data_IF_703038915099
#
_entry.id   IF_703038915099
#
_cell.length_a   1.000
_cell.length_b   1.000
_cell.length_c   1.000
_cell.angle_alpha   90.00
_cell.angle_beta   90.00
_cell.angle_gamma   90.00
#
_symmetry.space_group_name_H-M   'P 1'
#
loop_
_entity.id
_entity.type
_entity.pdbx_description
1 polymer ?
#
# COMPACT_ATOMS: atom_id res chain seq x y z
N UNK A 1 -4.45 -6.50 87.96
CA UNK A 1 -3.11 -6.64 88.03
C UNK A 1 -3.35 -7.02 86.07
N UNK A 2 -2.79 -6.14 85.50
CA UNK A 2 -2.41 -5.04 84.85
C UNK A 2 -2.55 -4.77 83.47
N UNK A 3 -3.07 -3.71 82.94
CA UNK A 3 -3.00 -2.94 81.79
C UNK A 3 -1.50 -3.54 80.90
N UNK A 4 -1.33 -3.57 79.41
CA UNK A 4 -1.24 -2.72 78.22
C UNK A 4 -2.20 -3.10 77.12
N UNK A 5 -1.83 -2.15 76.07
CA UNK A 5 -2.63 -1.85 74.70
C UNK A 5 -1.47 -2.21 73.74
N UNK A 6 -2.06 -2.81 72.78
CA UNK A 6 -1.49 -2.39 71.30
C UNK A 6 -0.05 -1.73 71.15
N UNK A 7 0.27 -2.62 70.07
CA UNK A 7 1.19 -1.50 68.65
C UNK A 7 0.71 -2.27 67.72
N UNK A 8 0.72 -1.49 66.61
CA UNK A 8 0.55 -1.89 65.22
C UNK A 8 2.16 -2.21 64.42
N UNK A 9 1.89 -3.14 63.18
CA UNK A 9 3.06 -2.85 62.34
C UNK A 9 4.42 -3.61 62.57
N UNK A 10 4.52 -4.93 61.98
CA UNK A 10 5.36 -4.99 60.70
C UNK A 10 5.63 -6.36 60.39
N UNK A 11 5.99 -6.81 59.36
CA UNK A 11 5.54 -8.17 58.55
C UNK A 11 4.88 -8.27 57.78
N UNK A 12 4.19 -7.83 56.45
CA UNK A 12 4.85 -7.52 55.61
C UNK A 12 5.94 -8.23 55.00
N UNK A 13 5.76 -10.09 55.39
CA UNK A 13 6.45 -10.70 54.78
C UNK A 13 5.77 -12.10 53.98
N UNK A 14 6.05 -12.75 52.85
CA UNK A 14 5.39 -14.02 52.77
C UNK A 14 3.71 -14.14 52.44
N UNK A 15 3.66 -13.83 50.69
CA UNK A 15 2.22 -14.27 50.30
C UNK A 15 2.17 -13.64 48.98
N UNK A 16 3.19 -12.99 48.05
CA UNK A 16 2.87 -12.18 46.95
C UNK A 16 2.67 -13.14 45.79
N UNK A 17 2.00 -14.21 45.99
CA UNK A 17 1.97 -14.88 44.80
C UNK A 17 1.45 -13.80 43.16
N UNK A 18 2.85 -13.73 43.15
CA UNK A 18 2.93 -12.76 41.97
C UNK A 18 1.80 -13.72 41.05
N UNK A 19 0.62 -13.18 40.51
CA UNK A 19 -0.19 -13.41 39.29
C UNK A 19 0.48 -12.63 38.19
N UNK A 20 1.33 -13.22 37.70
CA UNK A 20 2.00 -12.70 36.06
C UNK A 20 0.65 -13.30 35.40
N UNK A 21 -0.02 -12.49 35.04
CA UNK A 21 -0.80 -12.60 33.64
C UNK A 21 -0.38 -12.40 32.84
N UNK A 22 0.72 -13.78 32.45
CA UNK A 22 1.76 -13.77 31.13
C UNK A 22 -0.02 -13.34 30.32
N UNK A 23 0.30 -12.14 29.87
CA UNK A 23 -0.72 -11.79 28.53
C UNK A 23 -0.02 -12.83 27.37
N UNK A 24 -0.75 -14.08 27.12
CA UNK A 24 -0.31 -14.32 25.94
C UNK A 24 -0.37 -13.47 24.60
N UNK A 25 0.07 -13.01 23.90
CA UNK A 25 0.05 -12.66 22.56
C UNK A 25 0.05 -13.52 21.90
N UNK A 26 -1.25 -13.85 21.86
CA UNK A 26 -2.33 -14.45 20.66
C UNK A 26 -2.31 -13.96 19.72
N UNK A 27 -0.59 -13.89 18.51
CA UNK A 27 -0.77 -13.64 17.28
C UNK A 27 -1.99 -14.05 16.34
N UNK A 28 -3.31 -13.29 16.35
CA UNK A 28 -4.49 -13.44 15.63
C UNK A 28 -3.71 -14.00 14.34
N UNK A 29 -3.83 -15.76 13.55
CA UNK A 29 -3.29 -15.63 12.28
C UNK A 29 -3.39 -15.17 11.39
N UNK A 30 -2.43 -14.43 11.25
CA UNK A 30 -1.99 -13.46 9.79
C UNK A 30 -2.85 -13.88 8.72
N UNK A 31 -4.34 -14.29 8.73
CA UNK A 31 -4.22 -14.81 7.26
C UNK A 31 -5.39 -14.40 6.99
N UNK A 32 -6.41 -13.46 7.28
CA UNK A 32 -7.69 -13.12 7.41
C UNK A 32 -8.15 -12.01 7.11
N UNK A 33 -6.61 -11.21 5.71
CA UNK A 33 -6.72 -9.79 5.09
C UNK A 33 -6.49 -9.65 3.87
N UNK A 34 -6.46 -8.51 3.24
CA UNK A 34 -6.38 -8.18 2.22
C UNK A 34 -4.95 -8.12 1.84
N UNK A 35 -4.07 -8.82 0.88
CA UNK A 35 -2.68 -8.84 0.30
C UNK A 35 -2.19 -8.77 -0.80
N UNK A 36 -1.48 -7.57 -1.69
CA UNK A 36 -1.86 -7.57 -2.89
C UNK A 36 -0.31 -7.66 -3.08
N UNK A 37 -0.11 -8.79 -4.52
CA UNK A 37 0.62 -9.04 -4.83
C UNK A 37 1.33 -8.89 -6.61
N UNK A 38 2.17 -8.19 -6.88
CA UNK A 38 2.41 -7.89 -8.00
C UNK A 38 3.58 -8.36 -9.04
N UNK A 39 3.54 -8.75 -9.87
CA UNK A 39 4.79 -9.78 -10.50
C UNK A 39 6.21 -8.60 -10.84
N UNK A 40 5.84 -7.16 -11.13
CA UNK A 40 6.60 -6.35 -11.63
C UNK A 40 6.48 -4.98 -11.66
N UNK A 41 6.97 -4.30 -11.37
CA UNK A 41 6.79 -2.82 -10.95
C UNK A 41 7.97 -1.93 -11.69
N UNK A 42 8.39 -2.40 -12.32
CA UNK A 42 9.55 -1.50 -13.13
C UNK A 42 9.68 -2.04 -14.36
N UNK A 43 9.55 -1.18 -15.41
CA UNK A 43 9.92 -0.97 -16.51
C UNK A 43 10.75 -0.03 -17.54
N UNK A 44 12.14 -0.22 -18.22
CA UNK A 44 12.66 0.19 -19.22
C UNK A 44 11.88 0.52 -20.69
N UNK A 45 11.33 1.62 -20.72
CA UNK A 45 11.00 1.93 -22.33
C UNK A 45 12.08 1.99 -23.38
N UNK A 46 12.97 2.28 -22.83
CA UNK A 46 13.92 2.86 -24.02
C UNK A 46 14.48 3.80 -24.28
N UNK A 47 14.79 4.09 -25.38
CA UNK A 47 14.41 5.65 -25.95
C UNK A 47 13.10 6.28 -26.56
N UNK A 48 12.47 6.70 -26.37
CA UNK A 48 11.42 7.45 -26.78
C UNK A 48 11.65 9.41 -27.45
N UNK A 49 10.76 9.68 -28.24
CA UNK A 49 10.11 11.01 -28.24
C UNK A 49 9.49 11.88 -27.62
N UNK A 50 9.72 13.17 -27.57
CA UNK A 50 8.56 14.08 -26.75
C UNK A 50 7.31 13.81 -27.59
N UNK A 51 7.39 13.80 -28.30
CA UNK A 51 5.86 13.27 -29.16
C UNK A 51 5.16 11.57 -28.74
N UNK A 52 6.03 11.20 -28.19
CA UNK A 52 5.23 10.10 -27.93
C UNK A 52 4.63 9.68 -27.14
N UNK A 53 3.39 8.86 -26.87
CA UNK A 53 2.79 8.08 -25.92
C UNK A 53 3.09 7.15 -25.61
N UNK A 54 3.42 6.41 -24.23
CA UNK A 54 3.95 5.27 -24.21
C UNK A 54 3.02 4.88 -22.73
N UNK A 55 2.61 3.56 -23.05
CA UNK A 55 1.35 2.48 -21.93
C UNK A 55 2.16 1.77 -21.24
N UNK A 56 2.23 1.61 -20.15
CA UNK A 56 2.74 -0.05 -19.34
C UNK A 56 1.56 -0.62 -18.33
N UNK A 57 1.48 -1.88 -18.52
CA UNK A 57 0.65 -1.88 -17.79
C UNK A 57 1.24 -3.10 -16.77
N UNK A 58 0.54 -3.19 -15.76
CA UNK A 58 0.97 -4.15 -14.38
C UNK A 58 0.39 -4.58 -13.83
N UNK A 59 0.34 -5.87 -13.80
CA UNK A 59 -0.26 -6.94 -12.77
C UNK A 59 -0.35 -6.50 -11.34
N UNK A 60 -1.78 -6.64 -10.88
CA UNK A 60 -2.28 -6.34 -9.27
C UNK A 60 -2.59 -7.51 -9.24
N UNK A 61 -2.58 -8.50 -8.25
CA UNK A 61 -3.47 -9.29 -7.74
C UNK A 61 -3.60 -9.92 -6.47
N UNK A 62 -4.45 -9.52 -5.71
CA UNK A 62 -5.19 -9.91 -4.33
C UNK A 62 -4.74 -11.41 -4.31
N UNK A 63 -4.05 -11.41 -3.56
CA UNK A 63 -3.76 -12.84 -2.88
C UNK A 63 -4.41 -13.50 -1.74
N UNK A 64 -4.80 -12.16 -0.76
CA UNK A 64 -5.00 -12.27 0.58
C UNK A 64 -7.04 -12.91 0.65
N UNK A 65 -7.71 -12.90 1.79
CA UNK A 65 -8.92 -13.80 1.71
C UNK A 65 -9.75 -12.48 2.19
N UNK A 66 -9.70 -11.20 2.00
CA UNK A 66 -10.87 -10.17 1.52
C UNK A 66 -10.26 -9.33 1.02
N UNK A 67 -11.51 -8.32 0.35
CA UNK A 67 -11.31 -7.22 -0.19
C UNK A 67 -10.12 -6.22 -0.67
N UNK A 68 -9.38 -6.35 -1.76
CA UNK A 68 -8.28 -5.51 -1.34
C UNK A 68 -8.78 -4.35 -2.43
N UNK A 69 -8.67 -3.11 -1.49
CA UNK A 69 -9.37 -1.77 -2.01
C UNK A 69 -8.18 -0.67 -2.69
N UNK A 70 -8.80 -0.30 -3.31
CA UNK A 70 -7.75 0.67 -4.12
C UNK A 70 -8.38 2.41 -3.53
N UNK A 71 -7.57 2.81 -2.99
CA UNK A 71 -8.14 3.91 -2.15
C UNK A 71 -7.68 4.89 -2.52
N UNK A 72 -6.80 4.79 -3.17
CA UNK A 72 -6.19 6.46 -4.09
C UNK A 72 -5.01 5.91 -5.37
N UNK A 73 -5.19 6.35 -6.03
CA UNK A 73 -4.03 6.82 -7.03
C UNK A 73 -3.53 8.03 -7.56
N UNK A 74 -2.36 7.91 -7.40
CA UNK A 74 -1.81 9.39 -7.89
C UNK A 74 -0.42 8.83 -8.78
N UNK A 75 0.44 10.14 -9.49
CA UNK A 75 1.52 10.03 -9.66
C UNK A 75 2.64 10.75 -9.67
N UNK A 76 3.55 10.48 -9.85
CA UNK A 76 4.78 11.48 -9.32
C UNK A 76 4.88 12.62 -10.61
N UNK A 77 4.40 13.13 -11.58
CA UNK A 77 4.10 13.73 -12.77
C UNK A 77 3.29 14.33 -13.07
N UNK A 78 2.57 15.55 -13.59
CA UNK A 78 1.36 15.48 -14.43
C UNK A 78 1.07 15.16 -15.52
N UNK A 79 2.87 14.76 -15.61
CA UNK A 79 3.19 13.86 -17.38
C UNK A 79 2.50 12.35 -17.35
N UNK A 80 2.39 12.02 -15.95
CA UNK A 80 2.19 10.73 -16.18
C UNK A 80 0.74 10.50 -15.58
N UNK A 81 0.16 9.50 -15.91
CA UNK A 81 -1.55 9.11 -15.34
C UNK A 81 -1.47 7.22 -15.02
N UNK A 82 -2.16 6.72 -13.76
CA UNK A 82 -2.39 5.97 -13.64
C UNK A 82 -3.79 5.63 -13.85
N UNK A 83 -4.55 4.34 -14.23
CA UNK A 83 -6.00 3.61 -14.28
C UNK A 83 -5.66 2.33 -13.77
N UNK A 84 -7.03 1.69 -13.40
CA UNK A 84 -7.17 0.49 -12.71
C UNK A 84 -8.60 0.12 -13.88
N UNK A 85 -7.97 -1.03 -14.43
CA UNK A 85 -8.56 -2.02 -15.09
C UNK A 85 -9.10 -3.39 -14.05
N UNK A 86 -10.06 -3.00 -13.96
CA UNK A 86 -10.75 -4.58 -13.28
C UNK A 86 -11.81 -5.00 -14.03
N UNK A 87 -12.56 -6.35 -14.16
CA UNK A 87 -13.40 -7.11 -14.84
C UNK A 87 -14.25 -6.23 -15.88
N UNK A 88 -13.50 -5.65 -17.02
CA UNK A 88 -14.04 -5.35 -17.95
C UNK A 88 -13.79 -3.52 -17.56
N UNK A 89 -13.99 -3.09 -16.58
CA UNK A 89 -14.19 -1.62 -16.22
C UNK A 89 -12.38 -0.91 -16.35
N UNK A 90 -13.06 0.27 -16.83
CA UNK A 90 -11.50 0.97 -17.25
C UNK A 90 -11.89 2.15 -16.01
N UNK A 91 -10.92 2.58 -15.48
CA UNK A 91 -11.05 3.81 -14.68
C UNK A 91 -10.70 5.25 -14.85
N UNK A 92 -11.38 6.34 -14.93
CA UNK A 92 -10.30 7.86 -15.30
C UNK A 92 -8.95 7.65 -14.82
N UNK A 93 -8.45 8.38 -15.73
CA UNK A 93 -7.20 8.59 -15.49
C UNK A 93 -7.12 9.51 -14.67
N UNK A 94 -5.68 9.18 -13.83
CA UNK A 94 -5.43 9.94 -12.25
C UNK A 94 -3.54 10.57 -12.48
N UNK A 95 -3.70 11.84 -11.84
CA UNK A 95 -2.51 12.65 -11.68
C UNK A 95 -2.24 13.14 -10.78
N UNK A 96 -0.77 13.79 -10.56
CA UNK A 96 -0.39 14.33 -9.72
C UNK A 96 -1.51 15.82 -8.83
N UNK A 97 -2.06 16.45 -10.29
CA UNK A 97 -3.06 17.20 -10.26
C UNK A 97 -4.27 17.00 -10.00
N UNK A 98 -4.90 15.70 -10.52
CA UNK A 98 -5.91 14.95 -10.66
C UNK A 98 -6.20 13.63 -9.86
N UNK A 99 -6.00 13.33 -8.60
CA UNK A 99 -5.76 12.61 -8.19
C UNK A 99 -7.25 11.46 -7.20
N UNK A 100 -7.73 10.21 -7.33
CA UNK A 100 -8.72 9.19 -7.18
C UNK A 100 -8.96 9.95 -5.78
N UNK A 101 -10.09 9.62 -5.38
CA UNK A 101 -10.90 8.78 -4.06
C UNK A 101 -10.66 7.04 -3.94
N UNK A 102 -11.24 6.65 -3.43
CA UNK A 102 -11.72 5.09 -3.61
C UNK A 102 -12.14 4.86 -5.33
N UNK A 103 -11.49 4.10 -5.94
CA UNK A 103 -11.31 3.32 -7.24
C UNK A 103 -12.25 2.42 -7.24
N UNK A 104 -11.94 0.89 -6.46
CA UNK A 104 -12.59 -0.54 -6.85
C UNK A 104 -12.10 -1.16 -5.53
N UNK A 105 -12.68 -2.64 -5.31
CA UNK A 105 -12.27 -3.46 -4.49
C UNK A 105 -11.87 -4.74 -5.57
N UNK A 106 -10.84 -5.32 -5.19
CA UNK A 106 -10.25 -6.41 -6.16
C UNK A 106 -10.57 -7.71 -5.09
N UNK A 107 -11.39 -8.68 -5.81
CA UNK A 107 -12.07 -9.72 -4.48
C UNK A 107 -10.96 -10.65 -4.61
N UNK A 108 -10.89 -11.39 -3.54
CA UNK A 108 -10.00 -12.66 -2.98
C UNK A 108 -9.54 -13.50 -4.57
N UNK A 109 -8.40 -13.75 -4.83
CA UNK A 109 -7.61 -14.35 -6.01
C UNK A 109 -8.21 -13.78 -7.81
N UNK A 110 -8.99 -12.54 -7.29
CA UNK A 110 -8.93 -11.70 -8.45
C UNK A 110 -7.93 -11.01 -8.86
N UNK A 111 -7.23 -10.68 -9.99
CA UNK A 111 -6.15 -9.99 -10.52
C UNK A 111 -7.11 -8.45 -11.27
N UNK A 112 -6.58 -7.25 -11.02
CA UNK A 112 -6.63 -6.24 -11.82
C UNK A 112 -5.44 -5.69 -12.43
N UNK A 113 -5.23 -5.05 -13.60
CA UNK A 113 -4.63 -4.23 -14.00
C UNK A 113 -4.06 -2.84 -13.99
N UNK A 114 -2.74 -2.27 -13.32
CA UNK A 114 -2.72 -1.02 -13.09
C UNK A 114 -2.14 -0.52 -14.70
N UNK A 115 -2.57 0.71 -15.04
CA UNK A 115 -2.50 1.22 -16.71
C UNK A 115 -1.39 2.19 -15.88
N UNK A 116 -0.03 2.47 -16.43
CA UNK A 116 1.01 3.58 -16.32
C UNK A 116 1.10 4.36 -17.69
N UNK A 117 0.47 5.18 -18.05
CA UNK A 117 1.07 6.30 -19.25
C UNK A 117 1.31 7.06 -19.08
N UNK A 118 2.77 7.06 -20.33
CA UNK A 118 3.42 8.49 -19.94
C UNK A 118 3.42 9.22 -21.08
N UNK A 119 3.37 11.31 -21.12
CA UNK A 119 3.21 11.92 -22.04
C UNK A 119 4.33 12.64 -21.64
N UNK A 120 5.64 12.82 -22.19
CA UNK A 120 6.09 13.65 -22.20
C UNK A 120 6.21 15.20 -22.85
N UNK A 121 5.36 15.22 -24.11
CA UNK A 121 4.54 16.44 -24.12
C UNK A 121 3.75 17.02 -23.34
N UNK A 122 3.16 16.29 -22.21
CA UNK A 122 2.26 17.44 -21.49
C UNK A 122 3.64 18.50 -21.01
N UNK A 123 4.50 17.47 -20.22
CA UNK A 123 5.79 18.16 -19.69
C UNK A 123 7.31 17.78 -20.34
N UNK A 124 7.74 18.79 -20.95
CA UNK A 124 8.48 18.34 -21.83
C UNK A 124 9.99 18.05 -20.83
N UNK A 125 10.55 17.24 -20.88
CA UNK A 125 11.78 16.76 -20.10
C UNK A 125 12.20 15.64 -20.63
N UNK A 126 13.78 16.13 -21.31
CA UNK A 126 14.45 15.71 -22.29
C UNK A 126 15.52 14.37 -21.17
N UNK A 127 16.39 13.68 -21.86
CA UNK A 127 17.34 12.97 -21.30
C UNK A 127 16.63 11.63 -20.53
N UNK A 128 17.11 11.22 -19.43
CA UNK A 128 16.83 10.39 -18.74
C UNK A 128 15.67 10.62 -17.41
N UNK A 129 14.80 9.81 -17.65
CA UNK A 129 13.34 10.31 -16.63
C UNK A 129 13.08 8.92 -16.02
N UNK A 130 12.75 8.72 -15.02
CA UNK A 130 11.75 8.09 -14.40
C UNK A 130 10.60 8.46 -14.14
N UNK A 131 9.41 7.88 -14.10
CA UNK A 131 7.90 7.97 -13.55
C UNK A 131 7.32 7.25 -13.25
N UNK A 132 6.87 7.31 -12.17
CA UNK A 132 6.00 6.27 -10.91
C UNK A 132 4.16 6.79 -10.84
N UNK A 133 3.73 5.74 -10.57
CA UNK A 133 2.15 5.78 -10.73
C UNK A 133 1.64 4.97 -8.95
N UNK A 134 1.35 5.55 -8.39
CA UNK A 134 1.07 4.99 -6.90
C UNK A 134 -0.09 4.91 -6.80
N UNK A 135 -0.30 3.65 -5.86
CA UNK A 135 -1.29 2.97 -5.81
C UNK A 135 -1.76 2.38 -4.02
N UNK A 136 -2.47 3.24 -3.69
CA UNK A 136 -2.83 3.32 -1.86
C UNK A 136 -3.58 2.14 -1.85
N UNK A 137 -3.57 1.16 -1.17
CA UNK A 137 -4.65 -0.23 -0.33
C UNK A 137 -4.40 -0.35 0.88
N UNK A 138 -5.47 -1.07 1.49
CA UNK A 138 -5.95 -1.15 2.50
C UNK A 138 -5.31 -2.23 2.82
N UNK A 139 -4.39 -2.92 2.36
CA UNK A 139 -3.30 -4.18 2.84
C UNK A 139 -2.37 -3.61 3.74
N UNK A 140 -2.25 -4.21 5.00
CA UNK A 140 -1.27 -3.44 5.91
C UNK A 140 0.23 -3.12 6.07
N UNK A 141 0.55 -4.41 4.85
CA UNK A 141 2.12 -4.38 4.66
C UNK A 141 2.21 -3.68 3.40
N UNK A 142 1.21 -3.49 2.46
CA UNK A 142 1.67 -2.78 1.23
C UNK A 142 0.70 -1.88 0.78
N UNK A 143 0.74 -0.69 1.90
CA UNK A 143 -0.47 0.31 2.16
C UNK A 143 0.03 1.54 0.67
N UNK A 144 0.90 1.49 0.43
CA UNK A 144 1.37 1.98 -1.22
C UNK A 144 2.08 1.43 -1.88
N UNK A 145 1.79 0.60 -2.90
CA UNK A 145 2.36 0.07 -4.09
C UNK A 145 2.56 1.33 -5.39
N UNK A 146 4.16 1.04 -5.76
CA UNK A 146 4.88 2.33 -6.80
C UNK A 146 5.15 1.27 -8.10
N UNK A 147 4.88 1.93 -9.42
CA UNK A 147 4.54 1.24 -10.61
C UNK A 147 5.48 1.93 -11.23
N UNK A 148 6.70 2.19 -11.76
CA UNK A 148 7.65 2.90 -12.12
C UNK A 148 7.89 2.83 -13.63
N UNK A 149 8.62 3.15 -14.70
CA UNK A 149 8.78 3.43 -15.90
C UNK A 149 9.95 4.19 -15.91
N UNK A 150 11.06 3.50 -16.44
CA UNK A 150 11.92 4.70 -17.14
C UNK A 150 12.20 4.35 -19.10
N UNK A 151 12.34 6.09 -19.11
CA UNK A 151 12.77 5.85 -20.52
C UNK A 151 13.65 7.33 -21.03
N UNK A 152 14.38 7.13 -21.82
CA UNK A 152 15.17 8.25 -22.68
C UNK A 152 14.68 9.29 -23.51
N UNK A 153 13.91 10.27 -23.14
CA UNK A 153 13.92 11.32 -24.12
C UNK A 153 14.72 11.86 -24.90
N UNK A 154 14.12 12.04 -26.10
CA UNK A 154 14.96 12.66 -27.41
C UNK A 154 14.02 13.98 -28.31
#
# INVERSE_FOLDING_TARGET
MSFKAVIISLILLFGAIAGLAFTRNISVPDSDRPRAETSQIFFDIGEIKVSDVKQQDYTLKNIGTKPLQILNVNSSCGCTTGQIIYKGETSKEYSMHSQSGFVTEIAPGDTATVRLTYRPATMPVYGLVEREVYVITNDPENQKLVFSIKAKVK
#
